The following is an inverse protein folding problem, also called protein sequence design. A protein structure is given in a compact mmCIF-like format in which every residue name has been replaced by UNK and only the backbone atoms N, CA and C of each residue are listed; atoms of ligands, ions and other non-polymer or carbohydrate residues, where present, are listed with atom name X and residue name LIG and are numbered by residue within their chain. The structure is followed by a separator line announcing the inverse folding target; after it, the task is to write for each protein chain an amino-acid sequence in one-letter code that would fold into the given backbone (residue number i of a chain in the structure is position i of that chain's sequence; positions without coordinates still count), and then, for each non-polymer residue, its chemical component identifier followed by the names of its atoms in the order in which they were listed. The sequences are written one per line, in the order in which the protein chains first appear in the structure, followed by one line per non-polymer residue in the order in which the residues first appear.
data_IF_701246958466
#
_entry.id   IF_701246958466
#
_cell.length_a   1.000
_cell.length_b   1.000
_cell.length_c   1.000
_cell.angle_alpha   90.00
_cell.angle_beta   90.00
_cell.angle_gamma   90.00
#
_symmetry.space_group_name_H-M   'P 1'
#
loop_
_entity.id
_entity.type
_entity.pdbx_description
1 polymer ?
#
# COMPACT_ATOMS: atom_id res chain seq x y z
N UNK A 1 -8.93 47.56 -6.36
CA UNK A 1 -10.00 46.43 -5.99
C UNK A 1 -8.69 45.17 -6.50
N UNK A 2 -7.93 44.65 -5.59
CA UNK A 2 -7.38 43.37 -6.23
C UNK A 2 -8.23 42.63 -6.57
N UNK A 3 -8.27 41.51 -7.59
CA UNK A 3 -8.81 40.36 -8.19
C UNK A 3 -7.82 39.40 -8.11
N UNK A 4 -8.77 38.07 -7.43
CA UNK A 4 -7.78 36.64 -7.80
C UNK A 4 -7.44 36.63 -9.27
N UNK A 5 -8.61 37.22 -10.63
CA UNK A 5 -7.88 37.22 -11.29
C UNK A 5 -7.16 37.89 -12.36
N UNK A 6 -6.20 38.80 -11.14
CA UNK A 6 -5.25 39.37 -11.73
C UNK A 6 -3.55 38.73 -10.97
N UNK A 7 -3.93 37.87 -10.05
CA UNK A 7 -2.70 36.44 -9.59
C UNK A 7 -1.81 35.92 -10.67
N UNK A 8 -0.83 35.85 -11.25
CA UNK A 8 -0.18 34.58 -11.42
C UNK A 8 -0.68 33.48 -11.13
N UNK A 9 -0.50 32.29 -12.20
CA UNK A 9 -1.20 31.26 -12.26
C UNK A 9 -0.18 30.00 -10.96
N UNK A 10 0.75 30.51 -10.82
CA UNK A 10 1.51 29.92 -9.74
C UNK A 10 1.35 30.22 -8.22
N UNK A 11 1.04 31.90 -7.94
CA UNK A 11 0.41 32.08 -7.22
C UNK A 11 -1.15 31.33 -6.38
N UNK A 12 -1.61 31.51 -7.63
CA UNK A 12 -3.43 30.85 -7.70
C UNK A 12 -3.33 29.50 -7.21
N UNK A 13 -2.27 28.37 -7.91
CA UNK A 13 -1.55 26.66 -7.70
C UNK A 13 -1.34 26.81 -5.83
N UNK A 14 -0.05 27.66 -5.40
CA UNK A 14 -0.11 27.70 -4.29
C UNK A 14 -1.30 27.86 -3.52
N UNK A 15 -1.83 29.17 -3.42
CA UNK A 15 -3.05 29.48 -2.58
C UNK A 15 -4.03 28.43 -2.45
N UNK A 16 -4.28 27.49 -3.20
CA UNK A 16 -5.23 26.40 -3.22
C UNK A 16 -4.44 25.29 -2.61
N UNK A 17 -3.24 24.67 -2.93
CA UNK A 17 -2.30 24.16 -2.00
C UNK A 17 -3.08 24.40 -0.57
N UNK A 18 -3.23 25.53 -0.45
CA UNK A 18 -4.27 25.51 1.39
C UNK A 18 -5.67 25.26 1.58
N UNK A 19 -6.53 24.94 0.48
CA UNK A 19 -7.77 24.96 0.64
C UNK A 19 -8.41 23.76 0.84
N UNK A 20 -9.76 23.20 1.36
CA UNK A 20 -10.30 21.83 1.31
C UNK A 20 -10.68 22.16 -0.33
N UNK A 21 -10.61 20.62 -1.08
CA UNK A 21 -11.16 20.53 -2.40
C UNK A 21 -12.84 20.63 -2.20
N UNK A 22 -13.43 21.14 -1.24
CA UNK A 22 -15.04 21.11 -1.65
C UNK A 22 -15.13 23.02 -2.20
N UNK A 23 -14.07 23.85 -2.07
CA UNK A 23 -13.83 25.11 -2.34
C UNK A 23 -13.59 25.22 -3.51
N UNK A 24 -12.42 24.24 -4.21
CA UNK A 24 -12.05 24.06 -5.43
C UNK A 24 -12.83 24.01 -6.28
N UNK A 25 -14.66 22.99 -6.12
CA UNK A 25 -15.48 23.24 -6.86
C UNK A 25 -15.69 24.24 -6.92
N UNK A 26 -16.17 25.19 -6.22
CA UNK A 26 -16.96 26.44 -6.29
C UNK A 26 -16.14 27.28 -7.41
N UNK A 27 -14.58 27.74 -6.60
CA UNK A 27 -14.23 28.36 -8.08
C UNK A 27 -13.91 27.95 -9.08
N UNK A 28 -13.92 26.10 -9.31
CA UNK A 28 -13.84 26.19 -10.76
C UNK A 28 -15.28 26.58 -11.56
N UNK A 29 -16.39 26.85 -10.56
CA UNK A 29 -17.73 27.08 -11.32
C UNK A 29 -17.74 28.78 -11.95
N UNK A 30 -16.00 29.40 -11.47
CA UNK A 30 -17.06 31.33 -11.08
C UNK A 30 -16.41 31.80 -12.48
N UNK A 31 -15.16 31.62 -13.06
CA UNK A 31 -14.45 32.00 -14.52
C UNK A 31 -13.80 30.93 -15.08
N UNK A 32 -13.77 30.90 -16.36
CA UNK A 32 -12.85 30.22 -16.95
C UNK A 32 -11.39 30.27 -16.45
N UNK A 33 -10.94 31.03 -16.48
CA UNK A 33 -9.07 31.41 -16.22
C UNK A 33 -8.92 30.32 -14.68
N UNK A 34 -9.75 30.26 -13.71
CA UNK A 34 -9.95 29.81 -12.20
C UNK A 34 -10.21 28.41 -12.47
N UNK A 35 -11.23 27.84 -13.85
CA UNK A 35 -11.69 26.29 -13.99
C UNK A 35 -10.18 25.98 -15.04
N UNK A 36 -9.79 26.94 -15.86
CA UNK A 36 -8.39 26.24 -16.14
C UNK A 36 -7.34 25.76 -15.71
N UNK A 37 -6.94 26.63 -14.12
CA UNK A 37 -5.95 26.59 -13.24
C UNK A 37 -6.31 25.87 -12.36
N UNK A 38 -7.88 25.65 -11.90
CA UNK A 38 -8.20 24.58 -11.04
C UNK A 38 -8.73 22.87 -11.21
N UNK A 39 -9.01 23.08 -12.11
CA UNK A 39 -9.89 21.80 -12.44
C UNK A 39 -8.91 20.74 -13.17
N UNK A 40 -7.05 21.02 -13.19
CA UNK A 40 -6.49 20.35 -12.98
C UNK A 40 -6.33 19.10 -11.71
N UNK A 41 -6.20 20.61 -10.72
CA UNK A 41 -6.03 20.06 -9.27
C UNK A 41 -6.97 19.31 -8.43
N UNK A 42 -8.46 19.69 -8.97
CA UNK A 42 -9.56 18.59 -8.50
C UNK A 42 -9.43 17.57 -8.31
N UNK A 43 -9.15 17.00 -10.48
CA UNK A 43 -8.86 15.31 -10.04
C UNK A 43 -7.61 14.87 -10.50
N UNK A 44 -6.95 15.87 -9.91
CA UNK A 44 -4.98 15.26 -9.25
C UNK A 44 -5.40 13.73 -8.68
N UNK A 45 -6.26 13.90 -7.82
CA UNK A 45 -6.36 12.64 -6.50
C UNK A 45 -8.23 13.08 -6.29
N UNK A 46 -8.82 12.22 -7.14
CA UNK A 46 -10.40 12.24 -6.69
C UNK A 46 -10.83 11.53 -5.33
N UNK A 47 -11.44 12.02 -4.50
CA UNK A 47 -11.99 11.62 -3.14
C UNK A 47 -12.99 10.91 -3.43
N UNK A 48 -12.65 9.46 -3.38
CA UNK A 48 -13.41 8.36 -3.86
C UNK A 48 -14.63 7.37 -2.38
N UNK A 49 -14.50 8.64 -1.30
CA UNK A 49 -14.41 7.63 -0.22
C UNK A 49 -15.85 8.81 0.05
N UNK A 50 -17.44 8.17 0.97
CA UNK A 50 -17.68 6.65 0.95
C UNK A 50 -18.35 5.83 0.06
N UNK A 51 -18.16 6.13 -1.18
CA UNK A 51 -18.78 5.71 -1.61
C UNK A 51 -18.17 5.14 -3.42
N UNK A 52 -17.21 4.84 -3.60
CA UNK A 52 -15.75 4.16 -4.36
C UNK A 52 -16.98 3.94 -5.93
N UNK A 53 -18.28 3.30 -5.75
CA UNK A 53 -18.77 2.69 -7.28
C UNK A 53 -19.25 3.82 -7.30
N UNK A 54 -20.33 4.23 -6.90
CA UNK A 54 -21.39 5.64 -7.75
C UNK A 54 -20.02 6.89 -8.33
N UNK A 55 -19.13 7.39 -7.43
CA UNK A 55 -17.90 7.86 -7.70
C UNK A 55 -16.69 7.73 -8.96
N UNK A 56 -16.88 6.26 -9.00
CA UNK A 56 -15.70 5.67 -9.51
C UNK A 56 -16.73 5.60 -11.32
N UNK A 57 -18.23 4.96 -11.34
CA UNK A 57 -18.79 5.82 -12.25
C UNK A 57 -19.02 6.65 -12.96
N UNK A 58 -19.00 7.99 -11.98
CA UNK A 58 -19.29 9.40 -12.74
C UNK A 58 -18.08 9.70 -13.44
N UNK A 59 -17.12 9.01 -12.26
CA UNK A 59 -16.10 9.21 -13.32
C UNK A 59 -15.43 9.04 -14.66
N UNK A 60 -15.50 7.73 -14.88
CA UNK A 60 -15.80 7.20 -15.88
C UNK A 60 -16.78 7.60 -16.73
N UNK A 61 -17.99 8.19 -16.52
CA UNK A 61 -18.94 8.62 -17.51
C UNK A 61 -18.56 10.05 -17.75
N UNK A 62 -17.40 10.87 -16.71
CA UNK A 62 -16.70 12.24 -17.00
C UNK A 62 -15.73 11.95 -17.98
N UNK A 63 -14.64 10.84 -17.73
CA UNK A 63 -13.53 11.01 -18.33
C UNK A 63 -13.85 9.91 -19.82
N UNK A 64 -15.44 9.64 -19.91
CA UNK A 64 -15.71 9.35 -21.39
C UNK A 64 -16.13 10.08 -21.99
N UNK A 65 -16.74 11.13 -21.69
CA UNK A 65 -17.23 12.44 -22.37
C UNK A 65 -16.09 13.62 -22.38
N UNK A 66 -14.81 14.15 -21.80
CA UNK A 66 -13.85 14.56 -21.59
C UNK A 66 -12.73 13.72 -21.36
N UNK A 67 -12.42 13.15 -22.46
CA UNK A 67 -11.25 12.52 -21.95
C UNK A 67 -9.48 13.06 -22.01
N UNK A 68 -9.83 14.28 -22.01
CA UNK A 68 -8.19 15.15 -21.32
C UNK A 68 -8.42 15.03 -19.94
N UNK A 69 -9.37 14.80 -19.38
CA UNK A 69 -9.38 14.99 -17.89
C UNK A 69 -8.74 13.93 -17.15
N UNK A 70 -9.01 12.59 -18.63
CA UNK A 70 -8.25 11.42 -17.50
C UNK A 70 -6.47 11.43 -17.45
N UNK A 71 -5.85 12.33 -18.29
CA UNK A 71 -4.64 12.75 -17.91
C UNK A 71 -4.25 13.70 -16.42
N UNK A 72 -5.31 13.95 -16.12
CA UNK A 72 -4.97 15.06 -14.47
C UNK A 72 -5.19 14.51 -13.62
N UNK A 73 -5.65 12.74 -13.47
CA UNK A 73 -5.54 11.94 -12.18
C UNK A 73 -4.71 11.32 -12.59
N UNK A 74 -3.87 11.71 -11.08
CA UNK A 74 -1.99 10.97 -10.83
C UNK A 74 -2.30 10.40 -9.17
N UNK A 75 -3.21 10.39 -8.65
CA UNK A 75 -3.15 9.44 -7.45
C UNK A 75 -4.88 9.00 -7.13
N UNK A 76 -5.29 7.68 -7.30
CA UNK A 76 -6.47 6.78 -6.43
C UNK A 76 -6.60 6.40 -6.00
N UNK A 77 -7.65 5.96 -4.73
CA UNK A 77 -7.77 5.63 -3.57
C UNK A 77 -9.25 4.79 -4.11
N UNK A 78 -9.29 3.38 -4.38
CA UNK A 78 -10.00 2.50 -4.51
C UNK A 78 -10.51 1.85 -3.03
N UNK A 79 -9.66 1.76 -2.29
CA UNK A 79 -9.84 0.87 -0.88
C UNK A 79 -10.96 1.26 -0.04
N UNK A 80 -11.59 0.59 0.15
CA UNK A 80 -12.99 0.15 1.21
C UNK A 80 -13.77 -0.12 0.21
N UNK A 81 -13.73 -1.28 -0.54
CA UNK A 81 -14.73 -1.74 -1.31
C UNK A 81 -15.92 -2.83 -0.81
N UNK A 82 -15.72 -3.63 0.33
CA UNK A 82 -16.23 -4.45 1.06
C UNK A 82 -17.12 -4.05 2.28
N UNK A 83 -17.94 -3.38 2.00
CA UNK A 83 -18.74 -3.18 3.13
C UNK A 83 -19.32 -4.85 3.01
N UNK A 84 -19.16 -5.64 3.92
CA UNK A 84 -19.40 -6.93 4.31
C UNK A 84 -21.06 -7.05 3.24
N UNK A 85 -21.09 -7.42 1.95
CA UNK A 85 -22.31 -8.35 1.68
C UNK A 85 -22.01 -9.61 3.09
N UNK A 86 -23.83 -8.94 3.98
CA UNK A 86 -23.86 -9.78 5.01
C UNK A 86 -23.75 -11.07 4.47
N UNK A 87 -23.14 -12.26 4.99
CA UNK A 87 -23.79 -13.59 4.46
C UNK A 87 -24.79 -13.58 5.33
N UNK A 88 -25.48 -13.25 4.55
CA UNK A 88 -27.54 -14.24 4.97
C UNK A 88 -27.28 -15.47 4.89
N UNK A 89 -27.03 -16.46 5.60
CA UNK A 89 -26.73 -17.51 5.09
C UNK A 89 -27.86 -18.76 5.00
N UNK A 90 -28.48 -18.35 4.56
CA UNK A 90 -30.54 -18.99 4.28
C UNK A 90 -31.02 -18.76 3.10
N UNK A 91 -30.28 -18.10 1.81
CA UNK A 91 -30.95 -18.21 0.97
C UNK A 91 -30.27 -18.54 -0.18
N UNK A 92 -30.20 -19.86 -0.98
CA UNK A 92 -29.74 -20.67 -2.18
C UNK A 92 -30.00 -19.17 -3.31
N UNK A 93 -29.97 -18.21 -2.86
CA UNK A 93 -29.73 -16.77 -3.95
C UNK A 93 -28.28 -16.22 -4.10
N UNK A 94 -27.98 -16.02 -4.67
CA UNK A 94 -26.12 -15.42 -4.60
C UNK A 94 -26.74 -14.14 -4.13
N UNK A 95 -26.32 -13.71 -2.49
CA UNK A 95 -26.49 -12.88 -1.98
C UNK A 95 -25.38 -11.06 -2.98
N UNK A 96 -24.69 -11.44 -3.81
CA UNK A 96 -24.12 -10.64 -4.77
C UNK A 96 -24.56 -9.77 -5.54
N UNK A 97 -26.06 -9.51 -4.91
CA UNK A 97 -26.70 -8.58 -5.45
C UNK A 97 -27.23 -7.43 -4.45
N UNK A 98 -26.76 -7.47 -3.00
CA UNK A 98 -26.79 -6.21 -2.35
C UNK A 98 -27.12 -5.05 -2.93
N UNK A 99 -28.29 -4.70 -3.16
CA UNK A 99 -28.66 -3.12 -3.50
C UNK A 99 -27.58 -1.95 -3.56
N UNK A 100 -26.33 -1.90 -4.54
CA UNK A 100 -25.97 -0.86 -4.87
C UNK A 100 -26.61 -0.02 -5.58
N UNK A 101 -27.47 0.37 -5.08
CA UNK A 101 -28.52 1.29 -5.29
C UNK A 101 -28.89 1.32 -6.63
N UNK A 102 -29.97 2.07 -7.37
CA UNK A 102 -30.55 2.45 -8.30
C UNK A 102 -29.83 3.68 -8.91
N UNK A 103 -29.27 4.11 -7.90
CA UNK A 103 -28.39 5.51 -8.91
C UNK A 103 -27.28 4.77 -9.30
N UNK A 104 -26.61 3.77 -8.79
CA UNK A 104 -25.53 2.92 -9.61
C UNK A 104 -25.90 2.53 -11.61
N UNK A 105 -26.84 1.80 -10.97
CA UNK A 105 -27.74 1.66 -12.11
C UNK A 105 -28.13 2.35 -13.09
N UNK A 106 -28.58 4.00 -12.59
CA UNK A 106 -28.68 4.58 -13.72
C UNK A 106 -27.46 5.42 -13.89
N UNK A 107 -26.57 5.45 -13.42
CA UNK A 107 -25.08 5.89 -13.95
C UNK A 107 -24.31 5.11 -14.65
N UNK A 108 -24.67 3.92 -14.60
CA UNK A 108 -23.72 2.76 -15.52
C UNK A 108 -24.72 2.25 -17.23
N UNK A 109 -26.33 2.43 -16.76
CA UNK A 109 -27.14 2.63 -18.26
C UNK A 109 -26.57 4.12 -18.53
N UNK A 110 -26.76 5.31 -17.72
CA UNK A 110 -26.26 7.01 -19.13
C UNK A 110 -25.29 6.72 -19.56
N UNK A 111 -24.36 5.93 -19.49
CA UNK A 111 -23.22 5.56 -20.43
C UNK A 111 -23.33 5.69 -21.86
N UNK A 112 -22.72 6.44 -22.91
CA UNK A 112 -22.62 6.26 -23.60
C UNK A 112 -21.94 4.95 -24.98
N UNK A 113 -23.23 4.16 -25.46
CA UNK A 113 -22.38 2.77 -25.62
C UNK A 113 -21.35 2.45 -26.72
N UNK A 114 -21.04 3.95 -27.60
CA UNK A 114 -20.11 3.70 -28.46
C UNK A 114 -19.01 4.35 -27.77
N UNK A 115 -18.76 5.39 -26.76
CA UNK A 115 -17.59 5.66 -25.82
C UNK A 115 -17.11 4.41 -24.95
N UNK A 116 -18.12 3.72 -24.21
CA UNK A 116 -17.95 2.61 -23.84
C UNK A 116 -17.47 1.21 -24.41
N UNK A 117 -17.67 1.34 -24.87
CA UNK A 117 -17.24 -0.04 -26.37
C UNK A 117 -15.91 0.40 -26.88
N UNK A 118 -15.42 1.90 -27.05
CA UNK A 118 -14.56 2.09 -27.77
C UNK A 118 -13.61 2.08 -26.78
N UNK A 119 -13.69 2.34 -25.14
CA UNK A 119 -13.10 2.28 -23.98
C UNK A 119 -12.57 0.52 -23.52
N UNK A 120 -13.71 0.04 -23.21
CA UNK A 120 -13.40 -1.61 -23.66
C UNK A 120 -12.57 -2.08 -24.69
N UNK A 121 -12.53 -1.93 -25.10
CA UNK A 121 -12.05 -2.53 -26.64
C UNK A 121 -10.40 -2.40 -26.31
N UNK A 122 -10.31 -0.93 -25.50
CA UNK A 122 -8.96 -1.13 -25.60
C UNK A 122 -8.26 -1.75 -24.51
N UNK A 123 -8.97 -2.36 -23.80
CA UNK A 123 -8.65 -3.23 -22.88
C UNK A 123 -8.40 -4.86 -23.30
N UNK A 124 -9.28 -5.50 -24.11
CA UNK A 124 -9.35 -7.01 -24.19
C UNK A 124 -9.19 -7.30 -25.51
N UNK A 125 -8.38 -8.56 -25.47
CA UNK A 125 -7.44 -9.23 -26.66
C UNK A 125 -8.74 -9.81 -27.63
N UNK A 126 -10.00 -10.28 -27.13
CA UNK A 126 -10.92 -10.72 -27.80
C UNK A 126 -12.48 -10.28 -27.74
N UNK A 127 -13.15 -10.71 -28.78
CA UNK A 127 -14.40 -10.00 -28.56
C UNK A 127 -15.66 -10.84 -27.48
N UNK A 128 -15.20 -11.97 -27.24
CA UNK A 128 -15.52 -12.51 -26.14
C UNK A 128 -15.16 -11.67 -24.58
N UNK A 129 -13.97 -11.76 -24.66
CA UNK A 129 -13.08 -10.81 -23.21
C UNK A 129 -14.36 -9.25 -23.49
N UNK A 130 -14.01 -8.74 -24.45
CA UNK A 130 -14.68 -6.97 -24.19
C UNK A 130 -16.37 -7.62 -24.28
N UNK A 131 -16.90 -8.36 -24.74
CA UNK A 131 -18.75 -8.82 -24.09
C UNK A 131 -18.52 -9.09 -23.04
N UNK A 132 -17.93 -9.66 -21.95
CA UNK A 132 -18.12 -10.29 -21.16
C UNK A 132 -18.01 -9.42 -20.10
N UNK A 133 -16.59 -8.51 -20.80
CA UNK A 133 -16.07 -7.17 -19.49
C UNK A 133 -17.53 -5.88 -19.59
N UNK A 134 -17.96 -5.77 -20.54
CA UNK A 134 -18.84 -4.72 -21.13
C UNK A 134 -20.18 -5.51 -20.16
N UNK A 135 -20.84 -6.96 -20.10
CA UNK A 135 -21.44 -6.99 -19.53
C UNK A 135 -21.97 -7.13 -17.90
N UNK A 136 -20.64 -7.29 -17.09
CA UNK A 136 -20.12 -7.01 -15.85
C UNK A 136 -19.97 -5.51 -15.50
N UNK A 137 -19.46 -4.71 -16.85
CA UNK A 137 -19.47 -2.74 -16.48
C UNK A 137 -20.88 -2.48 -16.27
N UNK A 138 -21.67 -2.83 -17.10
CA UNK A 138 -23.19 -2.72 -17.38
C UNK A 138 -23.80 -3.20 -15.52
N UNK A 139 -23.83 -4.60 -15.14
CA UNK A 139 -23.81 -4.94 -14.14
C UNK A 139 -23.40 -4.51 -13.24
N UNK A 140 -22.86 -2.89 -12.59
CA UNK A 140 -21.99 -2.36 -12.04
C UNK A 140 -20.48 -2.92 -11.05
N UNK A 141 -20.28 -4.09 -11.50
CA UNK A 141 -19.60 -5.16 -11.54
C UNK A 141 -18.09 -3.85 -10.99
N UNK A 142 -17.91 -3.85 -9.14
CA UNK A 142 -16.83 -2.92 -9.09
C UNK A 142 -15.55 -3.30 -9.80
N UNK A 143 -15.07 -4.03 -9.48
CA UNK A 143 -13.61 -4.89 -10.02
C UNK A 143 -13.09 -4.66 -11.83
N UNK A 144 -14.58 -4.73 -12.18
CA UNK A 144 -14.53 -4.40 -14.15
C UNK A 144 -14.99 -2.48 -14.29
N UNK A 145 -15.46 -1.93 -12.96
CA UNK A 145 -15.34 -0.21 -13.31
C UNK A 145 -13.87 -0.13 -12.66
N UNK A 146 -13.54 -0.58 -12.07
CA UNK A 146 -12.30 0.02 -11.58
C UNK A 146 -11.25 -0.48 -12.47
N UNK A 147 -11.08 -1.52 -13.18
CA UNK A 147 -10.01 -1.56 -14.29
C UNK A 147 -10.51 -1.40 -15.80
N UNK A 148 -11.50 -0.99 -15.92
CA UNK A 148 -12.08 0.27 -16.99
C UNK A 148 -11.46 1.04 -16.41
N UNK A 149 -11.82 2.21 -15.56
CA UNK A 149 -11.12 3.67 -14.92
C UNK A 149 -9.77 3.22 -15.27
N UNK A 150 -9.13 2.56 -14.35
CA UNK A 150 -7.51 2.75 -14.51
C UNK A 150 -6.84 2.09 -15.74
N UNK A 151 -7.48 1.78 -17.14
CA UNK A 151 -6.82 1.26 -18.10
C UNK A 151 -6.88 3.35 -18.90
N UNK A 152 -7.70 3.90 -18.33
CA UNK A 152 -8.42 4.90 -19.10
C UNK A 152 -6.89 6.24 -18.77
N UNK A 153 -6.62 5.89 -17.38
CA UNK A 153 -5.42 7.23 -16.80
C UNK A 153 -4.09 6.87 -17.05
N UNK A 154 -3.79 7.53 -17.87
CA UNK A 154 -2.35 7.28 -18.55
C UNK A 154 -1.64 7.97 -17.26
N UNK A 155 -1.51 8.68 -17.09
CA UNK A 155 -0.70 9.85 -15.72
C UNK A 155 -0.62 9.20 -14.54
N UNK A 156 -1.17 8.20 -13.88
CA UNK A 156 -1.20 7.65 -12.89
C UNK A 156 -0.31 7.25 -12.24
N UNK A 157 0.50 7.77 -10.88
CA UNK A 157 1.08 7.88 -10.59
C UNK A 157 1.05 6.80 -8.87
N UNK A 158 0.47 6.95 -7.80
CA UNK A 158 -0.19 6.06 -7.08
C UNK A 158 -1.53 5.53 -6.95
N UNK A 159 -1.32 4.08 -6.79
CA UNK A 159 -2.82 3.55 -6.68
C UNK A 159 -3.34 2.78 -5.42
N UNK A 160 -4.16 2.86 -5.16
CA UNK A 160 -4.45 1.89 -3.66
C UNK A 160 -5.78 1.26 -4.13
N UNK A 161 -5.95 -0.30 -4.08
CA UNK A 161 -7.03 -1.25 -3.92
C UNK A 161 -6.77 -2.52 -3.60
N UNK A 162 -7.49 -3.30 -3.64
CA UNK A 162 -8.28 -4.43 -2.35
C UNK A 162 -8.20 -5.68 -3.73
N UNK A 163 -7.65 -6.81 -3.53
CA UNK A 163 -8.05 -8.06 -4.34
C UNK A 163 -8.40 -9.16 -3.00
N UNK A 164 -9.09 -10.24 -3.52
CA UNK A 164 -9.88 -10.85 -2.86
C UNK A 164 -9.02 -12.19 -2.96
N UNK A 165 -8.05 -12.88 -1.94
CA UNK A 165 -7.22 -13.39 -1.41
C UNK A 165 -7.66 -15.05 -2.42
N UNK A 166 -7.24 -16.03 -2.64
CA UNK A 166 -7.28 -17.53 -3.10
C UNK A 166 -8.10 -18.02 -2.14
N UNK A 167 -9.87 -17.92 -3.15
CA UNK A 167 -10.52 -18.87 -2.13
C UNK A 167 -9.87 -20.23 -2.94
N UNK A 168 -10.01 -21.44 -2.04
CA UNK A 168 -10.00 -22.58 -2.69
C UNK A 168 -11.25 -23.50 -3.41
N UNK A 169 -12.63 -22.48 -2.72
CA UNK A 169 -13.87 -23.49 -3.42
C UNK A 169 -14.44 -22.50 -4.44
N UNK A 170 -13.68 -21.38 -5.17
CA UNK A 170 -14.47 -20.56 -5.71
C UNK A 170 -13.01 -21.14 -7.06
N UNK A 171 -13.44 -21.80 -8.41
CA UNK A 171 -13.04 -21.52 -9.40
C UNK A 171 -12.50 -19.62 -9.73
N UNK A 172 -11.43 -19.55 -9.41
CA UNK A 172 -10.84 -18.12 -9.27
C UNK A 172 -11.90 -17.21 -10.29
N UNK A 173 -12.86 -16.51 -10.49
CA UNK A 173 -13.35 -15.57 -11.38
C UNK A 173 -12.28 -14.62 -11.40
N UNK A 174 -11.53 -14.26 -12.61
CA UNK A 174 -10.67 -13.02 -12.74
C UNK A 174 -11.30 -11.86 -12.54
N UNK A 175 -10.04 -11.57 -11.65
CA UNK A 175 -9.98 -10.65 -11.27
C UNK A 175 -9.65 -9.31 -12.51
N UNK A 176 -10.48 -8.69 -12.57
CA UNK A 176 -10.09 -7.51 -13.71
C UNK A 176 -8.95 -6.74 -13.68
N UNK A 177 -8.87 -6.47 -11.93
CA UNK A 177 -7.88 -5.28 -11.84
C UNK A 177 -6.09 -6.11 -11.87
N UNK A 178 -5.98 -7.19 -11.40
CA UNK A 178 -5.21 -7.98 -11.39
C UNK A 178 -4.72 -8.33 -13.07
N UNK A 179 -5.34 -8.66 -13.87
CA UNK A 179 -5.32 -8.86 -15.24
C UNK A 179 -5.13 -8.18 -15.77
N UNK A 180 -5.63 -6.42 -15.67
CA UNK A 180 -5.18 -5.35 -16.28
C UNK A 180 -3.41 -5.34 -16.03
N UNK A 181 -2.95 -5.43 -14.48
CA UNK A 181 -2.16 -4.87 -14.43
C UNK A 181 -0.95 -6.27 -14.45
N UNK A 182 -1.41 -7.63 -15.12
CA UNK A 182 -0.42 -8.42 -15.53
C UNK A 182 -0.59 -8.24 -17.12
N UNK A 183 -1.38 -8.37 -17.77
CA UNK A 183 -1.30 -7.45 -19.19
C UNK A 183 0.11 -6.23 -19.13
N UNK A 184 -0.41 -5.66 -18.16
CA UNK A 184 0.67 -3.79 -18.52
C UNK A 184 2.09 -4.73 -18.49
N UNK A 185 2.45 -5.99 -17.70
CA UNK A 185 3.56 -6.73 -17.71
C UNK A 185 4.03 -7.73 -18.83
N UNK A 186 3.11 -8.55 -18.81
CA UNK A 186 3.79 -9.13 -19.53
C UNK A 186 3.61 -9.32 -21.14
N UNK A 187 1.92 -8.22 -21.34
CA UNK A 187 2.02 -7.78 -23.13
C UNK A 187 3.57 -7.30 -23.62
N UNK A 188 3.78 -7.72 -24.84
CA UNK A 188 5.18 -6.70 -25.82
C UNK A 188 4.03 -5.53 -26.28
N UNK A 189 3.47 -5.85 -26.34
CA UNK A 189 2.43 -4.42 -27.26
C UNK A 189 2.89 -3.31 -26.71
N UNK A 190 3.21 -2.21 -27.85
CA UNK A 190 3.82 -0.61 -27.45
C UNK A 190 2.31 -0.27 -25.97
N UNK A 191 1.46 -0.45 -26.63
CA UNK A 191 -0.28 0.20 -26.05
C UNK A 191 -0.18 0.01 -24.66
N UNK A 192 -0.16 -1.71 -24.38
CA UNK A 192 0.39 -2.30 -22.95
C UNK A 192 0.96 -1.51 -22.22
N UNK A 193 1.95 -1.51 -22.82
CA UNK A 193 3.44 -0.85 -21.81
C UNK A 193 3.12 0.70 -21.37
N UNK A 194 2.18 0.89 -22.11
CA UNK A 194 1.83 2.29 -21.73
C UNK A 194 1.25 2.63 -20.27
N UNK A 195 0.43 1.45 -19.99
CA UNK A 195 -0.59 1.72 -19.49
C UNK A 195 0.40 1.41 -17.99
N UNK A 196 0.13 2.23 -17.02
CA UNK A 196 1.19 1.95 -15.47
C UNK A 196 2.58 2.53 -16.02
N UNK A 197 3.02 3.14 -17.22
CA UNK A 197 4.09 3.98 -17.60
C UNK A 197 5.08 4.69 -16.40
N UNK A 198 3.49 5.68 -15.36
CA UNK A 198 4.38 6.66 -14.59
C UNK A 198 3.91 5.70 -13.03
N UNK A 199 3.29 5.17 -12.99
CA UNK A 199 2.84 4.59 -11.54
C UNK A 199 4.33 4.38 -11.08
N UNK A 200 4.16 4.50 -9.80
CA UNK A 200 5.47 5.04 -8.70
C UNK A 200 5.27 4.00 -6.88
N UNK A 201 3.56 4.40 -7.15
CA UNK A 201 3.28 3.46 -5.63
C UNK A 201 2.08 2.74 -5.92
N UNK A 202 2.01 1.34 -5.45
CA UNK A 202 0.95 0.68 -5.41
C UNK A 202 0.66 0.22 -4.03
N UNK A 203 -0.60 0.30 -2.88
CA UNK A 203 -1.00 -0.08 -1.96
C UNK A 203 -1.99 -1.69 -2.56
N UNK A 204 -1.69 -2.99 -2.11
CA UNK A 204 -2.33 -3.47 -2.16
C UNK A 204 -3.08 -4.21 -0.82
N UNK A 205 -4.44 -4.17 -0.60
CA UNK A 205 -4.65 -4.71 1.17
C UNK A 205 -6.01 -6.07 0.59
N UNK A 206 -5.39 -7.25 1.48
CA UNK A 206 -6.19 -8.51 1.17
C UNK A 206 -7.26 -8.63 1.52
N UNK A 207 -8.52 -9.26 1.37
CA UNK A 207 -9.48 -9.10 1.92
C UNK A 207 -9.73 -9.47 3.46
N UNK A 208 -10.48 -8.94 4.63
CA UNK A 208 -9.95 -9.24 5.85
C UNK A 208 -9.51 -11.07 6.39
N UNK A 209 -10.94 -11.90 5.59
CA UNK A 209 -10.33 -13.47 5.73
C UNK A 209 -10.03 -13.88 4.67
N UNK A 210 -9.26 -13.29 3.54
CA UNK A 210 -8.32 -13.62 2.64
C UNK A 210 -6.66 -13.46 2.48
N UNK A 211 -5.78 -14.42 2.38
CA UNK A 211 -4.68 -14.10 2.29
C UNK A 211 -4.03 -13.60 0.64
N UNK A 212 -3.48 -12.18 0.56
CA UNK A 212 -2.92 -12.15 -0.57
C UNK A 212 -1.39 -12.72 -0.32
N UNK A 213 -1.06 -13.61 -1.58
CA UNK A 213 -0.01 -14.31 -1.68
C UNK A 213 1.17 -13.53 -2.76
N UNK A 214 2.14 -13.59 -1.60
CA UNK A 214 3.31 -12.57 -2.67
C UNK A 214 3.80 -12.82 -4.20
N UNK A 215 3.11 -14.41 -4.27
CA UNK A 215 3.30 -15.07 -5.86
C UNK A 215 2.13 -14.30 -6.47
N UNK A 216 1.02 -14.13 -6.29
CA UNK A 216 0.06 -13.02 -6.78
C UNK A 216 0.55 -11.67 -7.47
N UNK A 217 1.52 -11.39 -6.26
CA UNK A 217 1.76 -9.75 -6.41
C UNK A 217 3.07 -9.69 -7.08
N UNK A 218 3.34 -10.87 -7.34
CA UNK A 218 5.25 -11.00 -8.03
C UNK A 218 5.17 -9.54 -9.65
N UNK A 219 4.35 -10.18 -9.99
CA UNK A 219 4.35 -8.91 -11.42
C UNK A 219 4.23 -7.64 -11.28
N UNK A 220 3.59 -6.85 -10.09
CA UNK A 220 4.47 -5.64 -9.94
C UNK A 220 5.71 -5.09 -9.88
N UNK A 221 6.48 -6.21 -9.33
CA UNK A 221 7.53 -5.48 -9.21
C UNK A 221 8.71 -5.50 -10.51
N UNK A 222 7.96 -6.22 -11.77
CA UNK A 222 8.40 -5.93 -13.15
C UNK A 222 8.04 -4.43 -13.65
N UNK A 223 6.87 -3.49 -13.04
CA UNK A 223 6.91 -2.20 -13.13
C UNK A 223 7.87 -0.94 -13.67
N UNK A 224 8.29 -0.58 -14.64
CA UNK A 224 9.33 0.05 -15.06
C UNK A 224 9.27 1.18 -14.43
N UNK A 225 8.66 1.98 -13.78
CA UNK A 225 8.08 3.25 -12.72
C UNK A 225 8.29 2.94 -11.41
N UNK A 226 7.61 1.63 -10.73
CA UNK A 226 7.59 1.47 -9.42
C UNK A 226 8.78 1.45 -8.48
N UNK A 227 8.43 2.21 -7.53
CA UNK A 227 8.97 2.58 -6.43
C UNK A 227 9.01 2.54 -5.46
N UNK A 228 7.66 2.29 -4.67
CA UNK A 228 7.14 2.20 -3.68
C UNK A 228 5.10 0.78 -3.76
N UNK A 229 5.76 -0.11 -2.96
CA UNK A 229 5.15 -1.17 -2.73
C UNK A 229 4.30 -1.19 -1.38
N UNK A 230 3.40 -1.54 -1.20
CA UNK A 230 2.84 -1.23 0.36
C UNK A 230 1.71 -2.13 0.24
N UNK A 231 1.41 -2.70 1.66
CA UNK A 231 0.46 -3.14 2.05
C UNK A 231 -0.45 -3.80 2.74
N UNK A 232 -1.48 -4.87 3.07
CA UNK A 232 -2.02 -5.51 4.02
C UNK A 232 -2.16 -6.42 3.68
N UNK A 233 -2.11 -7.47 5.20
CA UNK A 233 -3.04 -9.06 4.97
C UNK A 233 -1.94 -9.28 3.33
N UNK A 234 -0.91 -9.37 3.42
CA UNK A 234 -0.36 -10.56 2.98
C UNK A 234 0.78 -11.50 2.90
N UNK A 235 1.17 -12.61 2.25
CA UNK A 235 1.16 -13.84 2.98
C UNK A 235 1.96 -14.35 2.13
N UNK A 236 3.39 -14.89 2.57
CA UNK A 236 4.53 -15.32 1.53
C UNK A 236 4.06 -16.81 1.04
N UNK A 237 4.80 -17.30 -0.42
CA UNK A 237 4.58 -18.59 -0.41
C UNK A 237 5.78 -19.34 -1.23
N UNK A 238 6.92 -19.03 -0.81
CA UNK A 238 7.82 -19.37 -1.60
C UNK A 238 8.09 -19.33 -2.50
N UNK A 239 7.56 -18.63 -3.37
CA UNK A 239 8.28 -18.52 -5.00
C UNK A 239 9.45 -18.23 -4.99
N UNK A 240 9.44 -18.96 -6.48
CA UNK A 240 10.98 -18.24 -6.78
C UNK A 240 11.19 -16.70 -7.07
N UNK A 241 12.52 -16.46 -6.69
CA UNK A 241 12.68 -14.69 -7.19
C UNK A 241 12.46 -14.17 -8.02
N UNK A 242 11.95 -12.99 -8.17
CA UNK A 242 11.31 -12.47 -9.24
C UNK A 242 12.64 -11.83 -9.66
N UNK A 243 12.59 -11.39 -10.73
CA UNK A 243 13.81 -10.54 -11.60
C UNK A 243 13.84 -9.14 -10.62
N UNK A 244 14.89 -8.55 -10.84
CA UNK A 244 15.66 -7.59 -9.89
C UNK A 244 14.69 -5.88 -10.58
N UNK A 245 13.98 -5.51 -9.08
CA UNK A 245 12.98 -4.46 -9.51
C UNK A 245 13.82 -2.99 -9.15
N UNK A 246 13.30 -2.20 -10.06
CA UNK A 246 13.75 -0.43 -9.12
C UNK A 246 12.71 -0.17 -7.57
N UNK A 247 11.84 -1.36 -6.97
CA UNK A 247 11.78 -0.88 -6.37
C UNK A 247 12.36 -0.57 -4.80
N UNK A 248 12.04 0.27 -4.39
CA UNK A 248 13.26 1.01 -2.94
C UNK A 248 12.65 1.28 -1.52
N UNK A 249 10.65 1.17 -1.92
CA UNK A 249 9.94 1.42 -0.34
C UNK A 249 9.32 0.01 -0.41
N UNK A 250 9.33 -0.88 0.86
CA UNK A 250 8.59 -1.93 1.18
C UNK A 250 7.45 -1.54 2.15
N UNK A 251 6.90 -1.87 2.47
CA UNK A 251 5.77 -1.29 3.65
C UNK A 251 4.25 -2.19 3.64
N UNK A 252 4.67 -3.30 4.36
CA UNK A 252 4.16 -4.38 4.78
C UNK A 252 3.11 -4.36 6.01
N UNK A 253 1.80 -3.85 6.37
CA UNK A 253 1.56 -3.80 7.84
C UNK A 253 0.15 -5.08 7.71
N UNK A 254 0.22 -5.46 8.99
CA UNK A 254 -0.95 -6.85 9.17
C UNK A 254 -0.80 -8.16 8.46
N UNK A 255 0.60 -8.11 7.55
CA UNK A 255 0.93 -8.92 7.19
C UNK A 255 1.52 -10.77 7.96
N UNK A 256 1.44 -11.65 7.36
CA UNK A 256 2.33 -12.94 7.67
C UNK A 256 3.31 -12.81 7.17
N UNK A 257 4.59 -13.21 7.92
CA UNK A 257 6.12 -13.15 7.01
C UNK A 257 6.64 -14.20 7.27
N UNK A 258 5.51 -15.47 7.36
CA UNK A 258 6.12 -16.71 7.63
C UNK A 258 6.77 -17.40 6.75
N UNK A 259 6.44 -16.93 5.41
CA UNK A 259 7.34 -17.12 4.16
C UNK A 259 7.32 -16.03 2.89
N UNK A 260 8.25 -16.05 1.98
CA UNK A 260 8.16 -14.97 0.92
C UNK A 260 8.72 -13.73 1.47
N UNK A 261 9.51 -13.06 2.44
CA UNK A 261 10.25 -11.78 2.88
C UNK A 261 11.12 -11.77 2.38
N UNK A 262 11.93 -12.58 2.42
CA UNK A 262 13.22 -13.05 1.37
C UNK A 262 13.28 -12.98 -0.08
N UNK A 263 12.37 -13.18 -0.59
CA UNK A 263 12.19 -13.42 -2.07
C UNK A 263 11.74 -11.76 -2.30
N UNK A 264 11.23 -11.14 -1.70
CA UNK A 264 10.87 -9.65 -1.57
C UNK A 264 12.06 -8.65 -1.59
N UNK A 265 12.85 -9.05 -0.41
CA UNK A 265 13.74 -8.18 -0.39
C UNK A 265 14.92 -8.32 -1.54
N UNK A 266 14.84 -9.75 -1.67
CA UNK A 266 16.06 -10.05 -3.15
C UNK A 266 15.78 -9.38 -4.25
N UNK A 267 14.52 -9.12 -4.77
CA UNK A 267 14.18 -8.57 -5.79
C UNK A 267 14.36 -7.33 -5.92
N UNK A 268 14.72 -6.57 -5.18
CA UNK A 268 14.89 -5.22 -4.21
C UNK A 268 16.23 -4.65 -4.04
N UNK A 269 17.45 -4.56 -4.81
CA UNK A 269 18.78 -4.62 -4.35
C UNK A 269 19.02 -3.18 -3.83
N UNK A 270 18.51 -2.22 -4.56
CA UNK A 270 18.18 -0.97 -4.04
C UNK A 270 17.19 -0.45 -3.16
N UNK A 271 16.77 -1.67 -2.12
CA UNK A 271 16.18 -1.09 -1.35
C UNK A 271 16.38 0.03 0.09
N UNK A 272 15.58 0.70 0.14
CA UNK A 272 15.42 1.58 1.09
C UNK A 272 15.00 1.85 2.26
N UNK A 273 13.90 1.17 2.33
CA UNK A 273 13.09 1.02 3.45
C UNK A 273 12.26 0.06 3.40
N UNK A 274 11.89 -0.32 4.72
CA UNK A 274 10.99 -1.55 4.74
C UNK A 274 10.63 -1.75 5.88
N UNK A 275 9.35 -1.77 6.12
CA UNK A 275 8.04 -1.93 7.04
C UNK A 275 7.82 -3.06 6.88
N UNK A 276 7.29 -3.85 8.24
CA UNK A 276 7.00 -4.43 8.34
C UNK A 276 6.29 -4.67 9.96
N UNK A 277 4.76 -4.74 9.79
CA UNK A 277 4.18 -4.99 10.83
C UNK A 277 3.40 -6.42 10.92
N UNK A 278 3.64 -7.02 11.83
CA UNK A 278 2.94 -8.54 11.78
C UNK A 278 1.59 -8.31 12.08
N UNK A 279 0.57 -9.40 11.93
CA UNK A 279 -0.48 -9.61 12.41
C UNK A 279 -0.46 -11.15 13.29
N UNK A 280 -0.71 -11.00 14.11
CA UNK A 280 -1.16 -12.19 15.26
C UNK A 280 -2.56 -12.08 14.50
N UNK A 281 -2.67 -13.55 14.49
CA UNK A 281 -4.01 -14.48 14.35
C UNK A 281 -4.69 -14.58 15.11
N UNK A 282 -5.85 -14.21 15.93
CA UNK A 282 -6.59 -15.11 17.18
C UNK A 282 -7.34 -16.17 16.81
N UNK A 283 -6.79 -16.31 15.10
CA UNK A 283 -7.44 -17.96 14.79
C UNK A 283 -7.28 -19.31 15.58
N UNK A 284 -7.54 -20.07 16.36
CA UNK A 284 -7.40 -21.41 17.25
C UNK A 284 -6.65 -22.41 16.43
N UNK A 285 -5.76 -22.13 15.20
CA UNK A 285 -5.60 -23.25 14.27
C UNK A 285 -3.56 -23.92 15.38
N UNK A 286 -3.49 -24.56 15.63
CA UNK A 286 -1.87 -24.60 16.39
C UNK A 286 -1.04 -24.23 15.78
N UNK A 287 -0.91 -24.03 14.10
CA UNK A 287 -0.11 -23.40 13.52
C UNK A 287 0.89 -22.05 13.89
N UNK A 288 2.29 -22.54 14.43
CA UNK A 288 3.19 -21.30 14.64
C UNK A 288 3.40 -20.57 13.47
N UNK A 289 2.54 -20.02 13.50
CA UNK A 289 3.06 -18.72 12.34
C UNK A 289 4.85 -17.78 13.08
N UNK A 290 5.59 -18.34 12.65
CA UNK A 290 6.95 -18.12 13.18
C UNK A 290 7.27 -17.22 11.56
N UNK A 291 7.88 -16.14 11.91
CA UNK A 291 8.72 -15.46 10.59
C UNK A 291 9.96 -16.42 11.01
N UNK A 292 11.05 -16.53 9.93
CA UNK A 292 12.02 -17.31 9.42
C UNK A 292 12.92 -16.19 9.44
N UNK A 293 13.34 -15.78 11.32
CA UNK A 293 13.97 -14.72 11.46
C UNK A 293 16.09 -14.93 10.77
N UNK A 294 16.01 -16.24 10.44
CA UNK A 294 17.31 -16.34 9.98
C UNK A 294 17.64 -16.23 8.66
N UNK A 295 16.46 -16.47 7.44
CA UNK A 295 16.36 -16.20 6.22
C UNK A 295 15.91 -14.75 6.10
N UNK A 296 15.19 -14.72 6.75
CA UNK A 296 14.67 -13.23 6.94
C UNK A 296 16.00 -12.47 6.75
N UNK A 297 16.80 -12.58 8.53
CA UNK A 297 17.82 -11.94 8.24
C UNK A 297 19.20 -11.30 7.52
N UNK A 298 19.31 -13.03 6.75
CA UNK A 298 20.32 -13.27 5.45
C UNK A 298 19.71 -12.27 4.31
N UNK A 299 18.92 -12.23 4.44
CA UNK A 299 18.14 -11.33 2.99
C UNK A 299 18.00 -9.99 3.54
N UNK A 300 18.21 -9.59 4.81
CA UNK A 300 18.82 -8.03 4.94
C UNK A 300 20.12 -7.87 4.81
N UNK A 301 20.94 -8.88 4.96
CA UNK A 301 21.73 -8.77 4.82
C UNK A 301 22.36 -8.06 3.32
N UNK A 302 21.39 -8.56 2.49
CA UNK A 302 21.65 -8.12 0.96
C UNK A 302 21.46 -6.84 0.35
N UNK A 303 21.18 -5.67 1.45
CA UNK A 303 20.88 -4.53 1.16
C UNK A 303 20.80 -3.36 2.76
N UNK A 304 22.05 -4.18 3.09
CA UNK A 304 23.12 -3.26 4.34
C UNK A 304 23.42 -2.28 3.86
N UNK A 305 23.63 -2.06 2.71
CA UNK A 305 24.78 -0.56 2.22
C UNK A 305 23.62 0.25 1.52
N UNK A 306 22.20 0.00 1.53
CA UNK A 306 21.08 0.68 0.60
C UNK A 306 20.14 1.15 1.95
N UNK A 307 19.59 0.31 3.08
CA UNK A 307 18.55 0.33 3.73
C UNK A 307 19.26 1.30 4.73
N UNK A 308 18.13 2.41 4.55
CA UNK A 308 18.33 3.77 5.44
C UNK A 308 16.85 3.51 6.52
N UNK A 309 15.51 2.84 6.63
CA UNK A 309 14.35 2.87 7.57
C UNK A 309 14.65 0.76 7.24
N UNK A 310 14.61 1.09 8.53
CA UNK A 310 14.28 -0.71 9.27
C UNK A 310 12.70 -0.46 10.51
N UNK A 311 12.12 -1.38 9.83
CA UNK A 311 10.68 -0.96 11.04
C UNK A 311 9.87 -2.53 11.11
N UNK A 312 10.11 -3.42 12.23
CA UNK A 312 10.30 -4.54 12.63
C UNK A 312 8.93 -5.08 13.99
N UNK A 313 7.78 -4.36 13.23
CA UNK A 313 6.69 -4.54 15.01
C UNK A 313 6.30 -5.82 14.85
N UNK A 314 6.56 -6.50 15.49
CA UNK A 314 5.79 -7.90 16.06
C UNK A 314 4.86 -7.72 17.22
N UNK A 315 4.04 -7.29 16.71
CA UNK A 315 2.78 -7.11 18.04
C UNK A 315 2.49 -8.25 18.38
N UNK A 316 3.06 -9.32 19.92
CA UNK A 316 2.55 -10.04 20.12
C UNK A 316 1.02 -9.50 21.19
N UNK A 317 0.40 -9.69 20.64
CA UNK A 317 -0.77 -10.19 21.40
C UNK A 317 -0.36 -10.65 22.78
N UNK A 318 -1.25 -10.41 23.95
CA UNK A 318 -0.73 -11.38 25.28
C UNK A 318 -1.21 -12.77 25.29
N UNK A 319 -1.33 -13.68 24.07
CA UNK A 319 -1.53 -14.57 23.50
C UNK A 319 -0.34 -15.47 22.95
N UNK A 320 0.21 -15.19 22.29
CA UNK A 320 1.09 -15.23 21.82
C UNK A 320 2.65 -15.43 22.04
N UNK A 321 3.09 -16.36 22.80
CA UNK A 321 4.18 -16.81 23.67
C UNK A 321 5.09 -17.77 22.60
N UNK A 322 4.71 -17.79 21.49
CA UNK A 322 4.88 -18.75 20.28
C UNK A 322 6.04 -18.28 19.68
N UNK A 323 6.58 -17.24 19.63
CA UNK A 323 8.18 -16.90 18.88
C UNK A 323 9.13 -17.46 19.90
N UNK A 324 9.66 -18.30 18.48
CA UNK A 324 11.24 -19.07 19.05
C UNK A 324 11.79 -18.35 20.28
N UNK A 325 12.15 -17.67 21.16
CA UNK A 325 12.82 -16.99 21.61
C UNK A 325 13.88 -16.98 21.57
N UNK A 326 14.81 -18.13 20.80
CA UNK A 326 16.31 -18.60 20.43
C UNK A 326 16.91 -17.51 18.78
N UNK A 327 15.67 -17.20 18.26
CA UNK A 327 16.09 -16.27 16.93
C UNK A 327 16.26 -15.25 17.24
N UNK A 328 17.21 -14.62 18.22
CA UNK A 328 17.32 -12.71 17.88
C UNK A 328 17.86 -12.38 16.62
N UNK A 329 17.86 -11.16 16.03
CA UNK A 329 18.34 -10.65 14.53
C UNK A 329 19.43 -10.26 15.23
N UNK A 330 20.62 -10.76 14.04
CA UNK A 330 21.87 -10.13 14.20
C UNK A 330 22.68 -8.96 14.50
N UNK A 331 23.60 -8.69 14.29
CA UNK A 331 24.35 -7.25 14.43
C UNK A 331 23.56 -6.56 13.34
N UNK A 332 23.14 -5.09 13.65
CA UNK A 332 23.26 -4.28 12.67
C UNK A 332 23.96 -3.49 12.79
N UNK A 333 25.62 -3.21 13.16
CA UNK A 333 26.34 -3.07 12.60
C UNK A 333 26.98 -2.02 11.69
N UNK A 334 26.82 -3.50 10.94
CA UNK A 334 27.22 -3.51 9.72
C UNK A 334 26.58 -2.24 8.38
N UNK A 335 25.03 -1.91 8.97
CA UNK A 335 24.23 -1.64 7.65
C UNK A 335 24.46 0.10 7.83
N UNK A 336 25.40 0.50 7.37
CA UNK A 336 26.16 1.34 6.90
C UNK A 336 25.50 2.88 6.11
N UNK A 337 24.47 2.24 5.40
CA UNK A 337 23.09 3.47 5.27
C UNK A 337 21.99 3.73 6.26
N UNK A 338 22.10 2.82 7.40
CA UNK A 338 20.80 2.68 8.63
C UNK A 338 20.57 3.76 8.81
N UNK A 339 19.71 5.14 9.01
CA UNK A 339 19.44 6.13 9.81
C UNK A 339 17.80 5.76 10.68
N UNK A 340 17.05 5.11 10.54
CA UNK A 340 16.02 5.26 11.42
C UNK A 340 15.55 3.40 11.37
N UNK A 341 15.75 2.85 12.70
CA UNK A 341 15.16 1.58 13.59
C UNK A 341 14.15 1.94 14.44
N UNK A 342 13.37 0.88 13.78
CA UNK A 342 11.90 0.55 14.92
C UNK A 342 11.74 -0.99 14.64
N UNK A 343 12.55 -1.16 16.32
CA UNK A 343 11.74 -2.64 16.53
C UNK A 343 11.82 -2.88 18.06
N UNK A 344 11.31 -3.87 18.38
CA UNK A 344 11.05 -4.36 20.06
C UNK A 344 12.34 -4.82 20.43
N UNK A 345 13.03 -4.13 21.62
CA UNK A 345 13.85 -5.01 21.93
C UNK A 345 14.30 -6.13 22.42
N UNK A 346 13.64 -7.16 22.53
CA UNK A 346 13.66 -8.43 22.31
C UNK A 346 14.05 -9.46 21.35
N UNK A 347 14.59 -8.52 20.06
CA UNK A 347 14.82 -8.51 18.96
C UNK A 347 16.71 -8.54 18.61
N UNK A 348 16.86 -8.30 20.08
CA UNK A 348 18.54 -8.12 19.83
C UNK A 348 19.39 -9.36 20.82
N UNK A 349 20.42 -9.72 20.25
CA UNK A 349 21.29 -10.89 20.29
C UNK A 349 21.95 -10.71 21.29
N UNK A 350 22.43 -8.96 21.84
CA UNK A 350 23.59 -8.56 22.49
C UNK A 350 22.96 -6.83 23.05
N UNK A 351 23.93 -6.21 23.91
CA UNK A 351 23.58 -4.91 24.30
C UNK A 351 23.70 -4.27 22.79
N UNK A 352 22.48 -2.80 22.93
CA UNK A 352 22.57 -2.27 21.79
C UNK A 352 23.62 -1.40 21.32
N UNK A 353 24.61 -0.61 22.30
CA UNK A 353 25.54 -0.03 21.72
C UNK A 353 26.82 -1.03 21.09
N UNK A 354 26.80 -1.72 21.19
CA UNK A 354 27.89 -3.27 20.27
C UNK A 354 26.75 -3.37 18.73
N UNK A 355 25.53 -3.65 18.84
CA UNK A 355 24.64 -3.58 17.31
C UNK A 355 23.92 -2.47 16.56
N UNK A 356 24.12 -1.62 16.91
CA UNK A 356 23.68 0.00 16.89
C UNK A 356 24.61 0.39 15.38
N UNK A 357 24.06 0.33 14.24
CA UNK A 357 24.83 0.83 13.22
C UNK A 357 25.08 2.30 13.40
N UNK A 358 26.56 3.19 13.44
CA UNK A 358 27.16 4.23 13.71
C UNK A 358 26.47 5.72 12.63
N UNK A 359 25.74 4.97 11.55
CA UNK A 359 25.00 5.75 11.27
C UNK A 359 23.75 6.47 11.36
N UNK A 360 22.81 5.42 12.46
CA UNK A 360 21.58 5.82 12.62
C UNK A 360 21.45 6.89 13.64
N UNK A 361 20.29 7.63 13.45
CA UNK A 361 20.14 9.01 13.68
C UNK A 361 18.52 9.33 14.47
N UNK A 362 17.77 7.89 14.34
CA UNK A 362 16.29 7.73 15.38
C UNK A 362 16.45 6.09 16.06
N UNK A 363 16.22 5.73 16.98
CA UNK A 363 15.67 4.67 17.31
C UNK A 363 14.39 4.63 17.96
N UNK A 364 13.69 3.76 17.66
CA UNK A 364 12.39 3.55 18.54
C UNK A 364 12.38 2.61 18.65
N UNK A 365 12.08 2.10 19.96
CA UNK A 365 11.45 0.78 20.71
C UNK A 365 10.22 0.32 21.23
N UNK A 366 9.45 -0.68 20.58
CA UNK A 366 8.31 -0.88 20.77
C UNK A 366 8.29 -2.06 21.58
N UNK A 367 7.78 -1.55 23.07
CA UNK A 367 8.06 -1.94 24.88
C UNK A 367 6.27 -2.65 24.84
N UNK A 368 6.44 -3.95 24.11
CA UNK A 368 5.13 -4.70 24.76
C UNK A 368 5.00 -5.11 26.05
N UNK A 369 6.11 -5.36 27.07
CA UNK A 369 6.05 -5.58 28.37
C UNK A 369 7.25 -4.28 29.66
N UNK A 370 7.13 -4.84 30.09
CA UNK A 370 7.87 -4.15 31.15
C UNK A 370 9.35 -4.49 31.40
N UNK A 371 10.38 -3.47 30.95
CA UNK A 371 11.81 -3.95 30.53
C UNK A 371 12.75 -3.33 31.20
N UNK A 372 12.54 -3.44 32.71
CA UNK A 372 13.41 -2.72 33.77
C UNK A 372 14.63 -2.72 33.35
N UNK A 373 15.26 -4.25 32.48
CA UNK A 373 16.69 -4.79 32.21
C UNK A 373 17.26 -3.68 31.08
N UNK A 374 15.95 -2.85 30.14
CA UNK A 374 17.04 -2.01 29.43
C UNK A 374 17.02 -0.91 29.26
N UNK A 375 17.15 -0.62 30.24
CA UNK A 375 17.65 0.77 30.91
C UNK A 375 19.11 1.11 30.93
N UNK A 376 19.63 0.27 31.86
CA UNK A 376 21.03 0.38 31.89
C UNK A 376 21.69 -0.33 30.15
N UNK A 377 21.38 -0.69 29.32
CA UNK A 377 21.84 -0.52 27.77
C UNK A 377 21.63 0.62 26.91
N UNK A 378 20.30 1.64 27.47
CA UNK A 378 19.75 2.71 26.72
C UNK A 378 20.67 4.02 27.44
N UNK A 379 21.00 3.90 28.75
CA UNK A 379 21.77 4.85 29.87
C UNK A 379 23.09 4.42 29.03
N UNK A 380 23.51 3.47 29.05
CA UNK A 380 25.09 3.01 28.51
C UNK A 380 24.98 4.00 26.63
N UNK A 381 24.11 3.49 26.08
CA UNK A 381 23.87 4.04 24.69
C UNK A 381 23.68 5.70 24.57
N UNK A 382 22.65 6.29 25.55
CA UNK A 382 23.48 8.04 25.91
C UNK A 382 24.76 8.17 26.19
N UNK A 383 24.77 7.62 27.25
CA UNK A 383 26.65 8.10 27.68
C UNK A 383 27.80 7.55 26.77
N UNK A 384 27.77 6.59 26.09
CA UNK A 384 28.87 6.53 25.14
C UNK A 384 28.13 6.66 23.61
N UNK A 385 26.85 7.26 23.35
CA UNK A 385 26.44 7.83 22.10
C UNK A 385 27.92 8.17 21.05
N UNK A 386 28.06 9.26 21.91
CA UNK A 386 29.21 9.72 20.37
C UNK A 386 30.34 9.26 20.33
N UNK A 387 30.67 8.16 20.48
CA UNK A 387 31.58 7.26 20.32
C UNK A 387 30.87 6.10 19.73
N UNK A 388 29.95 5.83 19.71
CA UNK A 388 28.97 4.49 19.23
C UNK A 388 28.26 4.43 17.93
N UNK A 389 27.24 5.59 17.99
CA UNK A 389 26.15 6.20 17.40
C UNK A 389 26.28 7.67 17.40
N UNK A 390 27.43 7.94 16.54
CA UNK A 390 27.32 9.60 16.53
C UNK A 390 26.68 10.45 16.28
N UNK A 391 25.55 10.08 15.08
CA UNK A 391 24.50 10.55 14.84
C UNK A 391 22.74 10.62 15.66
N UNK A 392 23.09 9.71 16.59
CA UNK A 392 22.03 9.42 17.25
C UNK A 392 20.97 10.70 17.83
N UNK A 393 19.92 11.30 16.99
CA UNK A 393 19.65 12.34 17.31
C UNK A 393 18.31 12.00 18.50
N UNK A 394 17.60 10.95 18.73
CA UNK A 394 16.10 10.88 18.96
C UNK A 394 16.39 9.44 19.63
N UNK A 395 15.58 9.16 20.49
CA UNK A 395 15.14 7.67 21.31
C UNK A 395 13.90 8.32 21.62
N UNK A 396 13.03 7.26 21.17
CA UNK A 396 11.62 6.86 21.28
C UNK A 396 11.34 5.91 21.27
N UNK A 397 10.03 5.97 22.80
CA UNK A 397 10.19 4.23 23.57
C UNK A 397 8.45 4.60 23.07
N UNK A 398 8.07 3.48 22.42
CA UNK A 398 6.26 3.61 22.33
C UNK A 398 6.01 1.64 23.10
N UNK A 399 4.80 2.04 23.44
CA UNK A 399 4.53 0.95 24.45
C UNK A 399 3.34 1.41 25.52
N UNK A 400 2.72 1.43 26.48
CA UNK A 400 1.65 1.64 27.32
C UNK A 400 2.03 2.56 28.09
N UNK A 401 1.59 3.64 28.60
CA UNK A 401 1.40 4.58 29.45
C UNK A 401 2.35 4.13 30.55
N UNK A 402 1.63 2.72 31.16
CA UNK A 402 2.59 2.44 32.66
C UNK A 402 4.16 1.86 32.25
N UNK A 403 3.84 1.60 31.32
CA UNK A 403 5.78 1.51 30.94
C UNK A 403 6.27 2.72 30.74
N UNK A 404 5.76 3.45 30.06
CA UNK A 404 6.27 5.19 30.28
C UNK A 404 6.38 5.93 31.66
N UNK A 405 5.32 5.41 32.89
CA UNK A 405 5.24 5.92 33.46
C UNK A 405 6.64 5.43 34.84
N UNK A 406 6.57 4.02 34.46
CA UNK A 406 7.58 3.44 35.46
C UNK A 406 9.27 3.98 34.99
N UNK A 407 9.62 4.05 33.57
CA UNK A 407 10.81 4.39 32.83
C UNK A 407 11.39 5.67 33.27
N UNK A 408 10.03 6.38 33.46
CA UNK A 408 10.22 7.98 34.11
C UNK A 408 10.25 8.62 35.75
N UNK A 409 9.91 7.57 36.15
CA UNK A 409 10.39 6.83 37.63
C UNK A 409 11.61 6.49 38.32
N UNK A 410 12.42 5.50 37.25
CA UNK A 410 13.69 4.84 37.24
C UNK A 410 14.34 5.69 36.70
N UNK A 411 14.28 6.87 35.89
CA UNK A 411 14.84 8.23 35.60
C UNK A 411 15.56 9.44 36.87
N UNK A 412 15.48 8.76 38.39
CA UNK A 412 16.36 9.26 39.19
C UNK A 412 17.23 9.02 39.53
#
# INVERSE_FOLDING_TARGET
MASLNTLPTELLRDIVGYNPKSELRSLVATTKRLRDVFLPLLYADPNMRPRPWTKVALLIRTILYNRPLARQVCSLDLTEFYAPLSYDNNTDQPAHMISVGSELARIVESFDCLLLNAAVGTMCKSDDEKSTLLKHVRAGKGDALAALLLSMLPNLKSVRFQLSGESKDYDAKENYIETLFRRAVEDCEEQSRQVFAHLQSVWVEGQDSERLTTKRLMFLFKLPSLCRISGRNWTGTGAPPAPESAVTHIDLRYSDGQFGMEELIRACPQLNTFVYLHRAHNRSSAATHTLPRAEFWNSLQMVKNTLQVLCLDFYSGPKLQFFDKAASFGSLAHFTALKHLHMSPNDFISSLPSILPRSLRSLTLALDREYSGLIPDITMLVDKGRTTTPYLASITMEGSEECRKKLEKERL
#
